data_IF_842359972219
#
_entry.id   IF_842359972219
#
_cell.length_a   1.000
_cell.length_b   1.000
_cell.length_c   1.000
_cell.angle_alpha   90.00
_cell.angle_beta   90.00
_cell.angle_gamma   90.00
#
_symmetry.space_group_name_H-M   'P 1'
#
loop_
_entity.id
_entity.type
_entity.pdbx_description
1 polymer ?
#
# COMPACT_ATOMS: atom_id res chain seq x y z
N UNK A 1 1.49 5.80 15.46
CA UNK A 1 1.15 4.65 13.79
C UNK A 1 1.72 3.90 13.70
N UNK A 2 0.79 2.34 12.86
CA UNK A 2 1.62 1.80 12.84
C UNK A 2 1.69 1.26 11.28
N UNK A 3 2.93 0.72 10.81
CA UNK A 3 2.96 0.40 9.00
C UNK A 3 3.08 -1.05 9.46
N UNK A 4 2.10 -2.10 8.35
CA UNK A 4 1.80 -3.13 8.29
C UNK A 4 1.51 -3.78 7.15
N UNK A 5 1.71 -5.04 6.57
CA UNK A 5 1.17 -5.91 5.61
C UNK A 5 -0.20 -5.55 5.56
N UNK A 6 -0.55 -5.84 4.50
CA UNK A 6 -2.20 -5.68 4.47
C UNK A 6 -3.14 -7.12 5.04
N UNK A 7 -3.98 -6.87 5.37
CA UNK A 7 -5.13 -8.04 5.87
C UNK A 7 -5.80 -7.76 5.54
N UNK A 8 -6.65 -9.16 5.16
CA UNK A 8 -8.31 -9.59 4.28
C UNK A 8 -9.17 -8.41 4.89
N UNK A 9 -9.16 -8.30 6.25
CA UNK A 9 -10.57 -7.37 6.74
C UNK A 9 -10.31 -5.99 6.55
N UNK A 10 -9.15 -5.76 6.27
CA UNK A 10 -8.81 -4.08 5.75
C UNK A 10 -9.45 -3.92 4.47
N UNK A 11 -9.95 -4.63 3.59
CA UNK A 11 -10.17 -4.96 2.10
C UNK A 11 -10.84 -3.36 2.00
N UNK A 12 -12.06 -3.18 2.78
CA UNK A 12 -13.30 -2.45 2.57
C UNK A 12 -12.34 -1.27 2.68
N UNK A 13 -11.88 -0.83 3.60
CA UNK A 13 -11.16 0.56 4.08
C UNK A 13 -10.50 1.11 3.63
N UNK A 14 -9.33 -0.07 2.88
CA UNK A 14 -8.88 0.72 1.53
C UNK A 14 -9.20 1.03 0.43
N UNK A 15 -10.10 0.31 0.29
CA UNK A 15 -11.17 0.84 -1.03
C UNK A 15 -11.93 2.15 -1.11
N UNK A 16 -11.98 2.40 0.86
CA UNK A 16 -12.92 3.27 0.69
C UNK A 16 -11.85 4.66 0.73
N UNK A 17 -10.50 4.01 1.64
CA UNK A 17 -9.40 5.04 1.22
C UNK A 17 -9.01 5.87 0.07
N UNK A 18 -9.11 4.51 -0.99
CA UNK A 18 -8.82 4.96 -2.43
C UNK A 18 -9.56 5.81 -3.02
N UNK A 19 -10.80 5.93 -2.88
CA UNK A 19 -11.79 6.60 -3.02
C UNK A 19 -11.68 8.14 -2.90
N UNK A 20 -11.23 8.23 -1.33
CA UNK A 20 -11.11 9.33 -0.72
C UNK A 20 -9.83 10.14 -1.68
N UNK A 21 -8.95 9.48 -1.67
CA UNK A 21 -7.61 9.49 -2.52
C UNK A 21 -8.16 10.24 -3.91
N UNK A 22 -8.80 9.57 -4.49
CA UNK A 22 -8.89 9.93 -6.16
C UNK A 22 -8.05 9.56 -6.60
N UNK A 23 -7.69 8.05 -5.99
CA UNK A 23 -6.88 6.98 -6.57
C UNK A 23 -7.75 6.07 -8.05
N UNK A 24 -8.85 5.67 -7.52
CA UNK A 24 -9.57 4.66 -8.74
C UNK A 24 -10.05 5.43 -9.85
N UNK A 25 -10.13 5.15 -11.00
CA UNK A 25 -10.23 5.59 -12.17
C UNK A 25 -11.06 4.58 -13.42
N UNK A 26 -11.97 5.41 -13.86
CA UNK A 26 -13.13 4.08 -14.66
C UNK A 26 -12.21 2.84 -15.19
N UNK A 27 -10.83 2.82 -15.54
CA UNK A 27 -10.24 1.55 -16.15
C UNK A 27 -9.61 0.44 -15.30
N UNK A 28 -9.55 1.37 -13.50
CA UNK A 28 -8.97 0.17 -12.71
C UNK A 28 -10.02 -0.86 -11.90
N UNK A 29 -9.41 -1.84 -11.81
CA UNK A 29 -10.77 -2.37 -11.54
C UNK A 29 -9.79 -3.25 -9.81
N UNK A 30 -9.83 -2.31 -8.62
CA UNK A 30 -9.17 -2.15 -7.47
C UNK A 30 -9.45 -3.66 -6.99
N UNK A 31 -10.49 -3.71 -6.70
CA UNK A 31 -10.71 -5.54 -6.33
C UNK A 31 -9.81 -6.49 -6.62
N UNK A 32 -9.92 -6.31 -7.81
CA UNK A 32 -9.25 -7.28 -8.38
C UNK A 32 -7.66 -7.11 -8.45
N UNK A 33 -6.96 -5.47 -8.49
CA UNK A 33 -5.60 -5.82 -8.31
C UNK A 33 -5.44 -6.04 -7.14
N UNK A 34 -6.60 -5.88 -5.33
CA UNK A 34 -5.50 -6.43 -4.34
C UNK A 34 -5.67 -7.66 -4.15
N UNK A 35 -6.58 -8.68 -5.08
CA UNK A 35 -6.92 -9.77 -5.04
C UNK A 35 -4.67 -10.20 -5.55
N UNK A 36 -4.68 -9.92 -6.91
CA UNK A 36 -4.05 -10.35 -7.50
C UNK A 36 -2.60 -10.40 -6.51
N UNK A 37 -2.42 -8.86 -5.83
CA UNK A 37 -1.50 -8.81 -4.98
C UNK A 37 -1.50 -9.47 -4.03
N UNK A 38 -2.41 -9.87 -3.21
CA UNK A 38 -2.31 -10.52 -2.34
C UNK A 38 -2.53 -12.49 -2.41
N UNK A 39 -2.86 -12.61 -3.60
CA UNK A 39 -2.23 -14.33 -4.34
C UNK A 39 -1.08 -14.38 -4.54
N UNK A 40 -0.05 -13.00 -5.07
CA UNK A 40 0.95 -13.33 -5.30
C UNK A 40 2.14 -13.19 -4.81
N UNK A 41 1.66 -11.60 -4.44
CA UNK A 41 3.32 -10.98 -3.27
C UNK A 41 2.59 -10.19 -2.06
N UNK A 42 1.65 -10.43 -0.88
CA UNK A 42 0.94 -9.76 -0.05
C UNK A 42 2.41 -9.34 0.99
N UNK A 43 3.53 -8.96 1.13
CA UNK A 43 4.16 -9.01 1.41
C UNK A 43 4.45 -7.49 1.23
N UNK A 44 4.45 -7.05 0.04
CA UNK A 44 5.04 -5.44 -0.36
C UNK A 44 3.26 -4.77 -0.80
N UNK A 45 2.54 -5.07 -0.15
CA UNK A 45 1.43 -3.94 0.32
C UNK A 45 1.36 -4.03 2.01
N UNK A 46 1.01 -2.38 1.65
CA UNK A 46 1.76 -2.36 3.02
C UNK A 46 0.05 -1.21 3.30
N UNK A 47 0.21 -0.73 4.76
CA UNK A 47 -1.21 -0.07 5.71
C UNK A 47 -0.34 0.66 6.69
N UNK A 48 -0.92 2.10 6.30
CA UNK A 48 -0.61 2.77 7.36
C UNK A 48 -1.61 2.80 8.76
N UNK A 49 -1.67 2.11 9.73
CA UNK A 49 -3.08 2.53 10.56
C UNK A 49 -2.86 3.52 12.21
N UNK A 50 -3.95 4.24 12.23
CA UNK A 50 -3.39 5.18 13.11
C UNK A 50 -4.92 4.84 14.02
N UNK A 51 -4.51 4.70 15.13
CA UNK A 51 -6.10 4.23 16.30
C UNK A 51 -6.76 3.47 16.28
N UNK A 52 -6.15 2.53 14.86
CA UNK A 52 -7.33 0.95 14.46
C UNK A 52 -7.78 1.84 13.01
N UNK A 53 -7.58 2.75 12.19
CA UNK A 53 -8.19 2.91 11.41
C UNK A 53 -6.74 3.20 10.15
N UNK A 54 -7.10 2.42 8.89
CA UNK A 54 -6.09 2.64 7.89
C UNK A 54 -6.44 3.92 6.84
N UNK A 55 -5.21 5.01 7.42
CA UNK A 55 -5.01 6.06 6.99
C UNK A 55 -4.36 6.15 5.60
N UNK A 56 -3.84 5.47 5.22
CA UNK A 56 -2.64 5.19 4.16
C UNK A 56 -2.37 4.01 3.66
N UNK A 57 -1.59 3.84 2.16
CA UNK A 57 -1.50 2.28 1.59
C UNK A 57 -0.56 2.70 0.28
N UNK A 58 0.46 1.45 0.22
CA UNK A 58 1.30 1.72 -0.58
C UNK A 58 1.65 0.16 -1.16
N UNK A 59 1.58 -0.11 -2.51
CA UNK A 59 1.28 -1.48 -2.81
C UNK A 59 2.60 -0.86 -3.57
N UNK A 60 3.46 -2.00 -3.50
CA UNK A 60 5.26 -2.25 -4.24
C UNK A 60 5.07 -3.47 -5.21
N UNK A 61 6.08 -3.24 -6.39
CA UNK A 61 6.24 -4.16 -7.11
C UNK A 61 7.41 -4.20 -7.67
N UNK A 62 8.22 -5.22 -7.49
CA UNK A 62 9.68 -5.49 -8.23
C UNK A 62 9.80 -6.35 -9.10
N UNK A 63 10.35 -6.23 -10.23
CA UNK A 63 10.39 -6.41 -11.41
C UNK A 63 11.65 -7.50 -11.73
N UNK A 64 12.60 -7.27 -10.71
CA UNK A 64 13.68 -8.22 -10.99
C UNK A 64 14.91 -7.22 -11.50
N UNK A 65 14.55 -5.96 -11.72
CA UNK A 65 15.53 -4.47 -12.17
C UNK A 65 15.17 -3.20 -10.86
N UNK A 66 14.00 -3.14 -10.65
CA UNK A 66 13.85 -2.17 -10.02
C UNK A 66 12.73 -1.89 -9.34
N UNK A 67 12.25 -1.64 -8.54
CA UNK A 67 11.00 -1.70 -7.22
C UNK A 67 10.03 -0.55 -8.18
N UNK A 68 8.55 -0.91 -8.02
CA UNK A 68 8.00 0.57 -8.29
C UNK A 68 6.68 0.13 -6.75
N UNK A 69 6.22 1.35 -7.13
CA UNK A 69 5.15 1.70 -6.49
C UNK A 69 3.89 2.15 -6.42
N UNK A 70 2.66 1.76 -6.41
CA UNK A 70 1.33 1.92 -7.26
C UNK A 70 0.37 2.06 -5.47
N UNK A 71 -0.80 2.87 -6.11
CA UNK A 71 -1.85 3.04 -5.00
C UNK A 71 -1.11 3.63 -3.37
N UNK A 72 -0.73 4.53 -4.01
CA UNK A 72 0.28 5.27 -2.63
C UNK A 72 -0.80 6.53 -1.93
N UNK A 73 -1.42 6.27 -1.34
CA UNK A 73 -2.23 7.30 -0.80
C UNK A 73 -2.37 7.02 0.65
N UNK A 74 -2.90 8.63 0.79
CA UNK A 74 -3.15 9.35 2.49
C UNK A 74 -4.11 10.05 2.58
N UNK A 75 -5.19 9.60 3.63
CA UNK A 75 -6.47 10.20 3.76
C UNK A 75 -6.40 11.73 4.18
N UNK A 76 -6.80 12.25 3.37
CA UNK A 76 -6.74 13.57 3.42
C UNK A 76 -6.52 14.70 4.78
N UNK A 77 -7.19 14.08 5.81
CA UNK A 77 -7.02 14.69 7.25
C UNK A 77 -5.34 14.55 7.85
N UNK A 78 -4.70 13.42 7.55
CA UNK A 78 -3.75 12.56 7.78
C UNK A 78 -2.60 13.60 6.90
N UNK A 79 -2.46 13.91 5.64
CA UNK A 79 -1.32 14.68 4.71
C UNK A 79 -1.03 15.37 5.87
N UNK A 80 0.47 15.76 5.03
CA UNK A 80 1.52 16.24 6.51
C UNK A 80 2.25 16.10 7.24
N UNK A 81 1.75 14.72 7.79
CA UNK A 81 2.37 13.87 8.63
C UNK A 81 3.61 12.91 9.04
N UNK A 82 4.13 12.95 7.26
CA UNK A 82 5.01 12.35 6.99
C UNK A 82 4.46 10.81 6.61
N UNK A 83 3.68 9.97 6.66
CA UNK A 83 3.00 8.84 6.51
C UNK A 83 3.02 8.10 4.91
N UNK A 84 3.52 9.30 4.39
CA UNK A 84 3.78 8.74 2.75
C UNK A 84 4.97 7.84 2.72
N UNK A 85 6.14 9.38 3.19
CA UNK A 85 7.43 8.97 3.44
C UNK A 85 7.68 7.34 4.08
N UNK A 86 6.81 7.83 5.03
CA UNK A 86 6.90 6.60 5.92
C UNK A 86 7.08 5.05 5.40
N UNK A 87 5.96 4.87 4.34
CA UNK A 87 5.88 3.83 3.56
C UNK A 87 6.20 3.30 2.61
N UNK A 88 6.37 4.94 2.02
CA UNK A 88 7.74 4.18 1.41
C UNK A 88 8.93 4.08 1.47
N UNK A 89 9.57 4.08 2.83
CA UNK A 89 10.95 3.43 3.42
C UNK A 89 10.92 2.22 3.94
N UNK A 90 9.93 2.17 4.26
CA UNK A 90 9.04 0.87 5.14
C UNK A 90 9.18 -0.72 3.42
N UNK A 91 8.49 0.25 2.48
CA UNK A 91 8.53 -0.44 1.29
C UNK A 91 9.82 -0.31 0.73
N UNK A 92 10.76 0.23 0.33
CA UNK A 92 12.02 -0.06 0.17
C UNK A 92 12.80 -1.15 0.77
N UNK A 93 12.76 -0.96 2.02
CA UNK A 93 13.40 -1.84 3.61
C UNK A 93 12.65 -3.45 3.07
N UNK A 94 11.49 -3.36 2.63
CA UNK A 94 10.80 -4.93 2.07
C UNK A 94 11.84 -5.23 0.95
N UNK A 95 11.65 -4.64 0.15
CA UNK A 95 12.13 -4.63 -1.52
C UNK A 95 13.80 -5.24 -1.09
N UNK A 96 14.35 -4.40 -0.33
CA UNK A 96 16.13 -4.56 -0.38
C UNK A 96 16.07 -6.06 -0.01
N UNK A 97 14.95 -6.08 1.13
CA UNK A 97 15.62 -7.64 1.52
C UNK A 97 15.21 -8.41 0.94
N UNK A 98 14.56 -8.33 -0.32
CA UNK A 98 13.75 -9.37 -0.88
C UNK A 98 14.62 -9.81 -1.91
N UNK A 99 15.65 -8.38 -2.56
CA UNK A 99 16.68 -8.69 -3.94
C UNK A 99 17.75 -8.87 -2.99
N UNK A 100 17.92 -9.10 -2.25
CA UNK A 100 19.36 -9.82 -1.17
C UNK A 100 18.98 -10.96 -0.97
N UNK A 101 18.10 -11.82 -1.06
CA UNK A 101 17.45 -13.16 -1.23
C UNK A 101 17.88 -13.54 -2.75
N UNK A 102 17.51 -12.78 -3.64
CA UNK A 102 17.82 -13.58 -4.80
C UNK A 102 19.28 -13.53 -5.66
#
# INVERSE_FOLDING_TARGET
>A
MEIRVFRQEDFEEVITLWERCDLLRPWNDPEMDIERKVNHDVSLFLVAEVNGEVVGTVMGGYDGHRGSAYYLGVHPEYRGRGIANALLNRLRSEEHTSELQS
#
